data_IF_442026727683
#
_entry.id   IF_442026727683
#
_cell.length_a   1.000
_cell.length_b   1.000
_cell.length_c   1.000
_cell.angle_alpha   90.00
_cell.angle_beta   90.00
_cell.angle_gamma   90.00
#
_symmetry.space_group_name_H-M   'P 1'
#
loop_
_entity.id
_entity.type
_entity.pdbx_description
1 polymer ?
#
# COMPACT_ATOMS: atom_id res chain seq x y z
N UNK A 1 9.46 -35.67 -1.06
CA UNK A 1 8.20 -35.03 -1.02
C UNK A 1 7.29 -35.91 -0.29
N UNK A 2 7.23 -37.44 -1.17
CA UNK A 2 6.56 -38.89 -0.75
C UNK A 2 6.29 -38.78 0.66
N UNK A 3 7.44 -38.92 1.46
CA UNK A 3 7.28 -38.88 2.56
C UNK A 3 6.21 -38.03 3.43
N UNK A 4 6.40 -36.82 3.37
CA UNK A 4 5.61 -35.78 4.06
C UNK A 4 4.51 -35.71 3.26
N UNK A 5 4.05 -36.10 2.21
CA UNK A 5 2.63 -35.98 1.70
C UNK A 5 1.69 -37.35 2.14
N UNK A 6 2.43 -38.32 2.51
CA UNK A 6 1.84 -39.64 3.12
C UNK A 6 1.44 -39.05 4.98
N UNK A 7 2.19 -38.52 5.53
CA UNK A 7 2.47 -37.91 6.64
C UNK A 7 1.08 -36.96 7.07
N UNK A 8 0.43 -35.87 5.83
CA UNK A 8 -0.28 -35.31 5.75
C UNK A 8 -1.71 -36.28 6.02
N UNK A 9 -1.36 -37.03 4.66
CA UNK A 9 -2.08 -38.56 4.20
C UNK A 9 -2.86 -38.95 5.88
N UNK A 10 -2.04 -39.31 6.56
CA UNK A 10 -2.14 -40.05 8.08
C UNK A 10 -2.85 -38.73 9.04
N UNK A 11 -2.47 -37.58 8.91
CA UNK A 11 -3.23 -36.66 9.89
C UNK A 11 -2.08 -36.38 10.94
N UNK A 12 -0.89 -36.75 10.74
CA UNK A 12 0.22 -36.74 11.98
C UNK A 12 1.12 -35.38 11.92
N UNK A 13 0.64 -34.35 12.03
CA UNK A 13 1.06 -32.87 12.08
C UNK A 13 2.84 -32.49 12.89
N UNK A 14 2.71 -33.43 13.86
CA UNK A 14 3.97 -33.64 14.49
C UNK A 14 4.95 -34.24 13.80
N UNK A 15 4.68 -35.28 12.99
CA UNK A 15 5.67 -36.16 12.09
C UNK A 15 6.02 -34.98 10.72
N UNK A 16 4.94 -34.65 10.45
CA UNK A 16 5.41 -33.31 9.30
C UNK A 16 6.18 -32.46 9.46
N UNK A 17 6.17 -31.88 10.65
CA UNK A 17 6.94 -30.63 11.31
C UNK A 17 8.67 -31.26 11.42
N UNK A 18 8.70 -32.40 12.30
CA UNK A 18 9.78 -33.33 11.96
C UNK A 18 10.39 -33.29 11.05
N UNK A 19 9.88 -33.77 9.91
CA UNK A 19 10.15 -34.59 8.67
C UNK A 19 11.23 -32.93 7.52
N UNK A 20 9.86 -32.06 7.87
CA UNK A 20 10.29 -30.56 7.30
C UNK A 20 11.62 -29.71 8.26
N UNK A 21 11.93 -30.03 9.61
CA UNK A 21 12.85 -29.45 10.04
C UNK A 21 14.31 -29.94 10.15
N UNK A 22 13.94 -31.52 9.65
CA UNK A 22 15.01 -32.26 9.29
C UNK A 22 15.81 -32.36 7.89
N UNK A 23 14.24 -32.07 7.38
CA UNK A 23 15.20 -31.58 5.73
C UNK A 23 15.57 -30.44 5.60
N UNK A 24 15.05 -29.34 6.27
CA UNK A 24 15.17 -27.67 5.91
C UNK A 24 17.25 -28.00 6.90
N UNK A 25 17.37 -28.43 8.21
CA UNK A 25 18.51 -28.81 9.18
C UNK A 25 19.86 -29.23 7.99
N UNK A 26 19.34 -30.49 7.55
CA UNK A 26 20.40 -31.46 7.25
C UNK A 26 20.90 -31.35 5.41
N UNK A 27 19.99 -30.66 4.61
CA UNK A 27 20.25 -30.39 3.31
C UNK A 27 20.73 -28.84 3.24
N UNK A 28 21.94 -28.56 2.55
CA UNK A 28 22.63 -28.03 2.52
C UNK A 28 22.34 -26.74 1.46
N UNK A 29 21.32 -27.44 0.78
CA UNK A 29 20.29 -25.95 0.00
C UNK A 29 19.07 -26.79 0.09
N UNK A 30 18.29 -26.69 1.04
CA UNK A 30 16.86 -27.02 1.05
C UNK A 30 16.32 -26.15 -0.05
N UNK A 31 15.13 -26.54 -0.45
CA UNK A 31 14.39 -25.87 -1.44
C UNK A 31 13.42 -24.77 -0.56
N UNK A 32 13.43 -23.74 -0.70
CA UNK A 32 12.65 -22.87 0.20
C UNK A 32 11.23 -22.90 -0.04
N UNK A 33 11.03 -23.41 -1.02
CA UNK A 33 9.23 -23.87 -1.60
C UNK A 33 8.76 -25.11 -0.81
N UNK A 34 9.69 -25.89 -0.16
CA UNK A 34 9.10 -27.76 0.62
C UNK A 34 7.76 -27.33 1.23
N UNK A 35 8.23 -26.71 2.68
CA UNK A 35 7.30 -26.06 3.31
C UNK A 35 5.99 -25.93 2.94
N UNK A 36 5.91 -24.60 1.84
CA UNK A 36 4.97 -24.10 1.10
C UNK A 36 4.18 -25.42 0.21
N UNK A 37 4.84 -25.99 -0.53
CA UNK A 37 4.13 -27.30 -1.48
C UNK A 37 3.26 -28.27 -0.12
N UNK A 38 4.08 -28.86 1.10
CA UNK A 38 3.29 -29.51 1.89
C UNK A 38 2.22 -28.65 2.32
N UNK A 39 2.31 -27.78 2.88
CA UNK A 39 1.45 -26.58 3.35
C UNK A 39 -0.36 -26.76 2.16
N UNK A 40 0.24 -26.58 0.90
CA UNK A 40 -0.45 -26.52 -0.18
C UNK A 40 -1.20 -28.15 -0.40
N UNK A 41 -0.84 -29.72 -0.09
CA UNK A 41 -1.03 -30.31 0.03
C UNK A 41 -2.23 -30.39 1.40
N UNK A 42 -1.62 -30.20 2.68
CA UNK A 42 -2.38 -30.05 3.54
C UNK A 42 -3.78 -29.12 3.29
N UNK A 43 -3.52 -28.19 3.08
CA UNK A 43 -4.64 -27.33 2.54
C UNK A 43 -5.94 -28.25 1.99
N UNK A 44 -5.81 -29.15 1.17
CA UNK A 44 -6.19 -29.90 0.19
C UNK A 44 -6.98 -30.88 1.21
N UNK A 45 -6.36 -31.59 1.69
CA UNK A 45 -6.65 -32.78 2.18
C UNK A 45 -6.98 -32.48 4.12
N UNK A 46 -6.50 -31.65 4.99
CA UNK A 46 -6.85 -31.28 6.18
C UNK A 46 -6.62 -29.94 6.27
N UNK A 47 -7.89 -29.21 6.24
CA UNK A 47 -7.56 -27.70 6.60
C UNK A 47 -7.05 -27.07 7.63
N UNK A 48 -7.87 -28.16 8.84
CA UNK A 48 -7.28 -27.98 10.12
C UNK A 48 -5.58 -27.95 10.31
N UNK A 49 -5.05 -29.07 9.74
CA UNK A 49 -3.87 -29.35 9.49
C UNK A 49 -2.92 -28.21 8.86
N UNK A 50 -3.35 -27.35 8.17
CA UNK A 50 -2.77 -26.22 6.77
C UNK A 50 -2.73 -25.18 7.69
N UNK A 51 -4.15 -25.13 8.79
CA UNK A 51 -3.71 -23.78 9.95
C UNK A 51 -2.42 -23.50 10.60
N UNK A 52 -2.28 -25.27 11.30
CA UNK A 52 -1.35 -25.08 12.30
C UNK A 52 -0.15 -25.59 11.63
N UNK A 53 0.05 -25.61 10.10
CA UNK A 53 1.39 -25.45 9.27
C UNK A 53 1.41 -24.60 9.49
N UNK A 54 0.94 -23.29 8.99
CA UNK A 54 1.22 -22.02 8.73
C UNK A 54 1.40 -21.32 9.87
N UNK A 55 1.03 -21.54 10.73
CA UNK A 55 1.40 -20.83 11.91
C UNK A 55 2.90 -20.98 12.16
N UNK A 56 3.25 -22.15 12.09
CA UNK A 56 4.90 -22.93 12.54
C UNK A 56 5.35 -22.60 11.57
N UNK A 57 5.25 -21.84 10.13
CA UNK A 57 5.58 -21.39 9.20
C UNK A 57 6.44 -20.50 9.10
N UNK A 58 7.83 -20.10 8.94
CA UNK A 58 8.15 -18.69 9.49
C UNK A 58 7.71 -17.86 7.72
N UNK A 59 7.94 -16.44 7.58
CA UNK A 59 7.53 -15.66 6.64
C UNK A 59 8.55 -16.13 5.22
N UNK A 60 9.38 -16.42 5.73
CA UNK A 60 10.07 -16.88 4.69
C UNK A 60 10.00 -18.22 3.98
N UNK A 61 9.31 -18.83 4.62
CA UNK A 61 9.11 -19.98 4.05
C UNK A 61 7.84 -20.44 3.33
N UNK A 62 6.63 -18.95 3.93
CA UNK A 62 5.18 -18.90 3.14
C UNK A 62 5.79 -18.23 1.90
N UNK A 63 6.30 -16.82 2.20
CA UNK A 63 6.44 -16.21 0.96
C UNK A 63 7.34 -17.21 -0.02
N UNK A 64 8.12 -18.49 0.09
CA UNK A 64 8.62 -18.74 -0.70
C UNK A 64 7.78 -19.79 -1.47
N UNK A 65 6.61 -20.19 -1.18
CA UNK A 65 5.34 -21.07 -1.12
C UNK A 65 4.74 -20.80 -2.46
N UNK A 66 4.32 -21.76 -3.07
CA UNK A 66 3.75 -21.71 -4.14
C UNK A 66 2.29 -20.84 -4.53
N UNK A 67 2.00 -19.31 -5.47
CA UNK A 67 1.04 -18.70 -5.43
C UNK A 67 -0.36 -18.91 -5.88
N UNK A 68 -0.25 -20.46 -6.24
CA UNK A 68 -1.68 -21.00 -6.54
C UNK A 68 -2.00 -21.57 -5.03
N UNK A 69 -1.20 -21.19 -3.98
CA UNK A 69 -2.12 -21.84 -2.38
C UNK A 69 -3.13 -20.46 -2.05
N UNK A 70 -2.87 -19.46 -2.95
CA UNK A 70 -3.32 -18.05 -2.51
C UNK A 70 -4.75 -18.15 -3.28
N UNK A 71 -5.05 -18.59 -4.24
CA UNK A 71 -5.80 -18.96 -5.15
C UNK A 71 -6.88 -19.96 -4.64
N UNK A 72 -6.38 -21.10 -4.33
CA UNK A 72 -6.81 -22.01 -3.48
C UNK A 72 -7.69 -21.74 -2.10
N UNK A 73 -6.79 -20.78 -1.71
CA UNK A 73 -8.02 -20.37 -0.21
C UNK A 73 -8.56 -19.19 -0.81
N UNK A 74 -8.65 -18.53 -1.54
CA UNK A 74 -9.79 -18.02 -2.56
C UNK A 74 -10.58 -18.56 -2.70
N UNK A 75 -10.49 -19.86 -3.48
CA UNK A 75 -11.48 -20.91 -4.20
C UNK A 75 -12.70 -20.81 -2.82
N UNK A 76 -11.64 -21.68 -1.74
CA UNK A 76 -11.97 -22.36 -0.10
C UNK A 76 -12.91 -21.12 0.42
N UNK A 77 -13.07 -19.97 0.02
CA UNK A 77 -13.32 -18.72 1.00
C UNK A 77 -12.95 -18.54 2.18
N UNK A 78 -11.69 -19.36 2.58
CA UNK A 78 -10.86 -19.79 3.76
C UNK A 78 -9.77 -17.40 3.70
N UNK A 79 -10.73 -16.61 4.40
CA UNK A 79 -10.44 -15.50 4.67
C UNK A 79 -9.18 -15.60 5.62
N UNK A 80 -9.05 -16.57 6.66
CA UNK A 80 -8.23 -16.64 7.80
C UNK A 80 -6.98 -17.14 7.13
N UNK A 81 -7.08 -17.99 6.51
CA UNK A 81 -5.86 -18.66 5.74
C UNK A 81 -5.25 -17.77 4.46
N UNK A 82 -6.07 -16.83 3.70
CA UNK A 82 -5.55 -16.00 2.74
C UNK A 82 -4.60 -15.23 3.57
N UNK A 83 -5.26 -13.91 4.54
CA UNK A 83 -5.15 -12.83 5.44
C UNK A 83 -3.71 -13.88 5.94
N UNK A 84 -3.67 -14.91 6.67
CA UNK A 84 -2.13 -15.24 7.15
C UNK A 84 -0.80 -15.63 5.76
N UNK A 85 -1.64 -16.19 4.67
CA UNK A 85 -0.64 -16.42 4.02
C UNK A 85 -0.05 -14.68 3.11
N UNK A 86 -1.14 -13.71 2.87
CA UNK A 86 -0.65 -12.48 2.85
C UNK A 86 0.66 -11.71 3.56
N UNK A 87 0.18 -11.84 5.27
CA UNK A 87 0.74 -11.73 6.27
C UNK A 87 2.10 -11.67 6.22
N UNK A 88 2.87 -13.50 5.82
CA UNK A 88 3.54 -13.98 5.98
C UNK A 88 4.45 -13.69 4.61
N UNK A 89 3.59 -13.42 3.84
CA UNK A 89 4.47 -12.19 2.53
C UNK A 89 4.50 -13.30 1.24
N UNK A 90 3.68 -14.11 0.66
CA UNK A 90 2.74 -15.03 0.10
C UNK A 90 2.60 -13.95 -0.81
N UNK A 91 2.95 -13.74 -2.41
CA UNK A 91 2.12 -12.64 -3.32
C UNK A 91 1.52 -13.34 -4.72
N UNK A 92 0.58 -12.70 -4.94
CA UNK A 92 0.35 -13.83 -6.54
C UNK A 92 1.33 -13.82 -7.45
N UNK A 93 2.57 -13.37 -7.54
CA UNK A 93 3.04 -13.43 -8.76
C UNK A 93 3.15 -12.13 -9.51
N UNK A 94 3.25 -12.64 -11.05
CA UNK A 94 3.24 -12.16 -11.91
C UNK A 94 1.50 -11.46 -12.46
N UNK A 95 0.57 -12.33 -11.75
CA UNK A 95 -0.59 -12.47 -12.36
C UNK A 95 -1.71 -12.26 -10.79
N UNK A 96 -1.91 -11.17 -10.88
CA UNK A 96 -3.25 -11.26 -9.64
C UNK A 96 -4.86 -11.23 -10.09
N UNK A 97 -4.85 -11.15 -11.40
CA UNK A 97 -6.55 -11.34 -11.45
C UNK A 97 -7.04 -12.73 -11.51
N UNK A 98 -6.14 -14.29 -11.61
CA UNK A 98 -6.63 -15.23 -11.23
C UNK A 98 -6.80 -15.62 -9.65
N UNK A 99 -6.68 -14.62 -9.41
CA UNK A 99 -7.02 -14.35 -7.35
C UNK A 99 -8.08 -13.45 -7.35
N UNK A 100 -7.76 -12.35 -7.75
CA UNK A 100 -9.22 -11.34 -7.35
C UNK A 100 -10.41 -11.92 -8.19
N UNK A 101 -10.55 -12.23 -8.74
CA UNK A 101 -12.07 -13.43 -9.61
C UNK A 101 -12.35 -14.03 -8.13
N UNK A 102 -12.00 -15.32 -8.29
CA UNK A 102 -12.80 -15.68 -6.68
C UNK A 102 -12.90 -15.07 -5.61
N UNK A 103 -12.04 -13.58 -5.24
CA UNK A 103 -12.33 -12.70 -4.20
C UNK A 103 -13.88 -12.10 -4.32
N UNK A 104 -13.62 -11.60 -5.54
CA UNK A 104 -14.99 -10.69 -5.87
C UNK A 104 -16.14 -11.61 -5.49
N UNK A 105 -16.16 -12.52 -6.04
CA UNK A 105 -17.08 -14.27 -6.04
C UNK A 105 -17.70 -14.35 -4.97
N UNK A 106 -16.89 -14.18 -3.77
CA UNK A 106 -16.46 -14.12 -2.08
C UNK A 106 -16.90 -13.45 -1.02
N UNK A 107 -16.25 -12.44 -1.88
CA UNK A 107 -16.46 -11.03 -0.71
C UNK A 107 -16.93 -9.53 -1.43
N UNK A 108 -17.41 -8.87 -0.68
CA UNK A 108 -17.60 -7.22 -1.09
C UNK A 108 -16.64 -6.61 -1.61
N UNK A 109 -16.70 -5.47 -2.61
CA UNK A 109 -15.45 -4.91 -2.89
C UNK A 109 -14.83 -4.73 -2.38
N UNK A 110 -14.83 -3.96 -1.00
CA UNK A 110 -14.73 -2.63 0.22
C UNK A 110 -13.58 -3.88 0.75
N UNK A 111 -13.77 -5.11 1.13
CA UNK A 111 -12.75 -6.42 1.57
C UNK A 111 -11.69 -6.56 0.56
N UNK A 112 -11.90 -6.42 -0.69
CA UNK A 112 -11.21 -6.56 -1.27
C UNK A 112 -9.93 -5.42 -1.35
N UNK A 113 -10.60 -4.44 -1.68
CA UNK A 113 -9.56 -2.88 -1.62
C UNK A 113 -8.94 -2.83 -0.41
N UNK A 114 -9.89 -3.23 0.78
CA UNK A 114 -8.66 -3.42 2.15
C UNK A 114 -7.05 -4.03 1.77
N UNK A 115 -8.16 -5.52 1.71
CA UNK A 115 -6.99 -7.13 1.05
C UNK A 115 -5.38 -6.40 -0.13
N UNK A 116 -6.07 -5.28 -1.33
CA UNK A 116 -5.14 -4.91 -1.96
C UNK A 116 -4.50 -3.76 -1.19
N UNK A 117 -4.40 -2.74 -0.76
CA UNK A 117 -3.89 -1.72 0.19
C UNK A 117 -3.27 -2.23 1.17
N UNK A 118 -3.67 -3.19 1.98
CA UNK A 118 -2.61 -3.28 3.12
C UNK A 118 -1.68 -4.73 2.81
N UNK A 119 -2.01 -5.90 2.10
CA UNK A 119 -1.02 -6.80 1.80
C UNK A 119 -1.22 -7.64 0.73
N UNK A 120 -2.05 -7.26 -0.47
CA UNK A 120 -2.30 -8.06 -1.46
C UNK A 120 -1.34 -7.00 -2.61
N UNK A 121 0.30 -7.25 -3.10
CA UNK A 121 1.02 -6.58 -3.92
C UNK A 121 0.34 -6.87 -4.90
N UNK A 122 0.10 -6.48 -5.96
CA UNK A 122 -0.24 -6.28 -8.00
C UNK A 122 0.39 -5.35 -8.52
N UNK A 123 0.95 -6.04 -9.39
CA UNK A 123 2.26 -5.38 -10.28
C UNK A 123 1.85 -4.06 -10.96
N UNK A 124 2.08 -3.04 -10.98
CA UNK A 124 1.97 -1.76 -11.87
C UNK A 124 1.17 -1.85 -13.19
N UNK A 125 2.23 -3.11 -13.90
CA UNK A 125 1.91 -4.00 -15.37
C UNK A 125 0.84 -4.84 -15.41
N UNK A 126 0.23 -5.25 -14.61
CA UNK A 126 -1.09 -6.25 -14.45
C UNK A 126 -2.20 -5.69 -14.81
N UNK A 127 -1.72 -4.96 -15.76
CA UNK A 127 -3.47 -4.42 -16.14
C UNK A 127 -4.73 -5.23 -16.68
N UNK A 128 -4.74 -6.87 -16.63
CA UNK A 128 -5.51 -7.58 -16.40
C UNK A 128 -6.26 -7.62 -14.82
N UNK A 129 -5.56 -7.40 -14.12
CA UNK A 129 -6.18 -7.02 -12.60
C UNK A 129 -7.15 -5.83 -12.44
N UNK A 130 -6.67 -4.68 -13.25
CA UNK A 130 -7.14 -3.74 -13.40
C UNK A 130 -8.56 -4.19 -13.76
N UNK A 131 -8.59 -4.81 -15.16
CA UNK A 131 -9.70 -5.13 -15.97
C UNK A 131 -10.84 -6.37 -15.06
N UNK A 132 -9.89 -6.93 -14.15
CA UNK A 132 -11.07 -7.77 -13.47
C UNK A 132 -11.93 -6.90 -12.24
N UNK A 133 -11.36 -5.83 -11.96
CA UNK A 133 -12.09 -4.76 -10.73
C UNK A 133 -12.60 -3.90 -11.81
N UNK A 134 -12.69 -3.77 -12.89
CA UNK A 134 -13.85 -2.48 -13.55
C UNK A 134 -15.38 -3.59 -14.45
N UNK A 135 -14.80 -4.94 -14.78
CA UNK A 135 -15.37 -5.75 -14.80
C UNK A 135 -16.51 -6.27 -13.84
N UNK A 136 -16.07 -6.84 -12.66
CA UNK A 136 -16.81 -6.52 -11.22
C UNK A 136 -17.35 -5.55 -10.94
N UNK A 137 -16.99 -4.24 -11.23
CA UNK A 137 -17.53 -3.30 -11.01
C UNK A 137 -17.39 -2.37 -9.29
N UNK A 138 -15.88 -3.18 -9.16
CA UNK A 138 -15.02 -2.36 -7.97
C UNK A 138 -14.29 -1.64 -8.30
N UNK A 139 -15.04 -0.19 -8.10
CA UNK A 139 -14.39 0.87 -7.95
C UNK A 139 -13.38 1.14 -6.84
N UNK A 140 -13.45 0.92 -5.39
CA UNK A 140 -12.86 0.79 -4.23
C UNK A 140 -11.20 -0.25 -4.55
N UNK A 141 -11.65 -1.29 -5.36
CA UNK A 141 -10.67 -2.11 -5.78
C UNK A 141 -9.38 -1.43 -6.78
N UNK A 142 -10.31 -1.18 -7.98
CA UNK A 142 -9.77 0.07 -9.13
C UNK A 142 -8.73 0.70 -8.27
N UNK A 143 -9.25 1.66 -7.64
CA UNK A 143 -8.89 2.74 -6.83
C UNK A 143 -7.35 2.30 -5.92
N UNK A 144 -7.61 0.77 -5.14
CA UNK A 144 -6.66 0.56 -5.14
C UNK A 144 -5.02 -0.15 -5.53
N UNK A 145 -5.93 -0.41 -6.88
CA UNK A 145 -4.79 -0.48 -7.85
C UNK A 145 -3.68 0.64 -8.56
N UNK A 146 -4.55 2.29 -8.31
CA UNK A 146 -3.88 2.95 -8.82
C UNK A 146 -3.21 3.70 -7.74
N UNK A 147 -3.36 3.31 -6.37
CA UNK A 147 -2.77 3.66 -5.43
C UNK A 147 -1.22 2.77 -5.27
N UNK A 148 -1.28 1.55 -5.76
CA UNK A 148 -0.16 1.25 -6.16
C UNK A 148 0.76 1.49 -6.90
N UNK A 149 0.65 2.31 -7.35
CA UNK A 149 1.13 2.62 -8.98
C UNK A 149 0.88 2.08 -10.12
N UNK A 150 0.00 1.75 -10.56
CA UNK A 150 -0.96 1.36 -11.84
C UNK A 150 -1.15 2.30 -12.18
N UNK A 151 -0.61 2.70 -13.84
CA UNK A 151 -0.74 3.89 -14.80
C UNK A 151 -2.41 3.15 -15.69
N UNK A 152 -3.28 4.61 -15.16
CA UNK A 152 -4.74 4.27 -15.94
C UNK A 152 -4.26 4.53 -17.46
N UNK A 153 -3.58 5.20 -18.34
CA UNK A 153 -3.16 5.61 -19.48
C UNK A 153 -2.45 3.95 -19.89
N UNK A 154 -1.52 3.81 -19.15
CA UNK A 154 -1.21 1.84 -19.61
C UNK A 154 -1.76 1.22 -19.68
N UNK A 155 -2.78 0.99 -19.08
CA UNK A 155 -4.13 0.18 -18.80
C UNK A 155 -4.89 0.56 -19.74
N UNK A 156 -5.70 2.18 -20.37
CA UNK A 156 -6.57 2.38 -21.57
C UNK A 156 -5.46 1.62 -22.64
N UNK A 157 -4.06 2.02 -22.93
CA UNK A 157 -3.93 1.53 -24.13
C UNK A 157 -3.59 0.04 -24.62
N UNK A 158 -3.41 -1.04 -23.30
CA UNK A 158 -3.23 -2.16 -23.39
C UNK A 158 -4.90 -2.77 -23.34
N UNK A 159 -5.86 -2.01 -23.12
CA UNK A 159 -7.37 -2.34 -22.93
C UNK A 159 -7.74 -2.31 -25.06
N UNK A 160 -7.51 -1.21 -25.28
CA UNK A 160 -7.04 -0.99 -27.07
C UNK A 160 -6.57 -1.66 -27.91
N UNK A 161 -5.34 -2.13 -27.57
CA UNK A 161 -4.77 -3.13 -28.05
C UNK A 161 -5.35 -4.78 -28.18
N UNK A 162 -6.12 -5.25 -27.08
CA UNK A 162 -6.46 -6.44 -26.78
C UNK A 162 -7.92 -6.41 -27.24
N UNK A 163 -8.30 -5.17 -27.89
CA UNK A 163 -9.88 -5.11 -27.98
C UNK A 163 -11.50 -5.14 -26.86
N UNK A 164 -10.55 -5.53 -25.55
CA UNK A 164 -11.17 -5.56 -24.44
C UNK A 164 -12.55 -4.20 -24.51
N UNK A 165 -13.26 -4.85 -24.76
CA UNK A 165 -14.92 -4.09 -24.50
C UNK A 165 -14.96 -3.69 -22.97
N UNK A 166 -15.50 -2.45 -22.67
CA UNK A 166 -15.77 -2.19 -21.41
C UNK A 166 -17.29 -1.93 -21.76
N UNK A 167 -18.03 -2.49 -20.65
CA UNK A 167 -19.37 -1.94 -20.59
C UNK A 167 -19.41 -0.83 -20.04
N UNK A 168 -20.84 -0.16 -20.11
CA UNK A 168 -21.05 1.55 -19.67
C UNK A 168 -20.74 1.53 -18.73
N UNK A 169 -20.87 0.48 -17.44
CA UNK A 169 -20.84 1.15 -16.07
C UNK A 169 -19.15 0.57 -15.79
N UNK A 170 -18.27 0.05 -16.28
CA UNK A 170 -16.76 0.14 -16.44
C UNK A 170 -16.46 1.38 -17.03
N UNK A 171 -16.70 1.47 -18.22
CA UNK A 171 -16.19 3.38 -18.51
C UNK A 171 -16.77 4.52 -17.46
N UNK A 172 -17.84 4.54 -16.61
CA UNK A 172 -18.29 5.27 -15.77
C UNK A 172 -17.55 5.27 -14.45
N UNK A 173 -17.09 4.00 -13.99
CA UNK A 173 -15.77 3.54 -12.83
C UNK A 173 -14.50 4.36 -13.67
N UNK A 174 -14.55 3.83 -14.43
CA UNK A 174 -12.92 4.78 -15.50
C UNK A 174 -13.25 6.44 -15.57
N UNK A 175 -14.14 7.01 -15.63
CA UNK A 175 -14.39 8.44 -15.90
C UNK A 175 -14.44 8.90 -14.74
N UNK A 176 -14.68 8.63 -13.35
CA UNK A 176 -14.12 8.81 -12.06
C UNK A 176 -13.11 8.48 -11.09
N UNK A 177 -12.69 7.81 -11.87
CA UNK A 177 -11.06 7.64 -11.49
C UNK A 177 -10.12 8.18 -12.01
N UNK A 178 -10.48 9.20 -12.95
CA UNK A 178 -9.47 9.99 -14.10
C UNK A 178 -9.71 11.16 -13.24
N UNK A 179 -11.18 11.44 -12.84
CA UNK A 179 -11.47 13.16 -12.12
C UNK A 179 -10.33 13.03 -10.80
N UNK A 180 -10.80 12.43 -9.85
CA UNK A 180 -10.16 11.65 -8.73
C UNK A 180 -8.48 12.26 -8.99
N UNK A 181 -8.22 11.31 -10.00
CA UNK A 181 -6.42 11.61 -10.20
C UNK A 181 -6.50 13.05 -10.77
N UNK A 182 -6.79 13.87 -11.13
CA UNK A 182 -6.68 15.47 -11.64
C UNK A 182 -6.65 15.96 -10.77
N UNK A 183 -8.29 15.96 -9.57
CA UNK A 183 -7.97 16.90 -8.40
C UNK A 183 -6.75 16.33 -7.41
N UNK A 184 -6.53 15.20 -7.06
CA UNK A 184 -5.48 14.58 -6.45
C UNK A 184 -3.82 15.28 -6.85
N UNK A 185 -3.80 15.70 -8.07
CA UNK A 185 -2.76 16.53 -8.73
C UNK A 185 -3.07 18.22 -9.20
N UNK A 186 -3.81 18.70 -8.54
CA UNK A 186 -3.76 20.12 -8.46
C UNK A 186 -3.25 20.32 -6.64
N UNK A 187 -2.24 21.54 -6.86
CA UNK A 187 -1.29 21.75 -5.61
C UNK A 187 -2.90 22.33 -4.80
N UNK A 188 -2.43 22.17 -3.27
CA UNK A 188 -3.69 23.21 -2.59
C UNK A 188 -3.51 24.25 -2.72
N UNK A 189 -4.82 25.42 -3.36
CA UNK A 189 -4.40 26.65 -3.57
C UNK A 189 -4.64 27.45 -2.29
N UNK A 190 -4.05 27.08 -1.75
CA UNK A 190 -4.09 27.54 -0.08
C UNK A 190 -2.30 27.79 0.35
N UNK A 191 -1.57 28.67 -0.29
CA UNK A 191 -0.21 29.54 0.22
C UNK A 191 -0.65 30.75 0.02
N UNK A 192 -1.39 31.29 0.70
CA UNK A 192 -1.09 32.82 0.74
C UNK A 192 0.17 33.27 1.03
N UNK A 193 1.27 33.70 0.28
CA UNK A 193 2.31 34.27 0.41
C UNK A 193 2.75 35.76 1.52
N UNK A 194 3.15 35.10 2.46
CA UNK A 194 3.28 36.57 3.20
C UNK A 194 4.82 36.80 2.72
N UNK A 195 4.57 38.06 2.68
CA UNK A 195 5.25 39.38 1.41
C UNK A 195 6.47 39.48 3.14
N UNK A 196 7.67 38.55 2.81
CA UNK A 196 8.81 39.17 2.99
C UNK A 196 9.71 39.63 2.18
N UNK A 197 9.70 41.02 2.05
CA UNK A 197 10.18 41.97 1.58
C UNK A 197 12.04 42.02 1.78
N UNK A 198 13.17 40.74 0.58
CA UNK A 198 14.00 41.20 0.62
C UNK A 198 14.56 42.24 -0.28
N UNK A 199 14.52 43.06 -0.11
CA UNK A 199 15.10 44.30 -1.34
C UNK A 199 16.68 43.95 -1.32
N UNK A 200 17.48 43.37 -1.95
CA UNK A 200 18.78 43.69 -2.57
C UNK A 200 19.33 45.04 -2.98
N UNK A 201 20.23 44.84 -1.99
CA UNK A 201 21.45 46.33 -1.97
C UNK A 201 22.06 46.05 -3.22
N UNK A 202 22.49 47.17 -4.06
CA UNK A 202 23.65 46.63 -5.24
C UNK A 202 23.02 48.13 -5.92
N UNK A 203 23.97 48.98 -6.20
CA UNK A 203 24.54 49.80 -7.39
C UNK A 203 24.41 51.55 -7.64
N UNK A 204 25.32 52.10 -6.90
CA UNK A 204 26.02 53.18 -7.13
C UNK A 204 24.96 53.92 -7.86
N UNK A 205 24.51 55.32 -7.70
CA UNK A 205 25.53 56.86 -7.83
C UNK A 205 24.81 57.90 -7.82
N UNK A 206 25.62 58.87 -7.30
CA UNK A 206 25.60 60.38 -7.18
C UNK A 206 24.23 61.12 -7.55
N UNK A 207 24.05 62.49 -6.55
CA UNK A 207 24.35 63.68 -6.93
C UNK A 207 23.62 64.22 -5.82
N UNK A 208 24.06 65.98 -5.43
CA UNK A 208 23.17 67.31 -5.37
C UNK A 208 22.90 66.89 -3.81
N UNK A 209 23.66 67.77 -2.90
CA UNK A 209 23.50 69.29 -2.37
C UNK A 209 22.13 69.83 -2.16
N UNK A 210 21.64 69.94 -0.89
CA UNK A 210 21.05 71.75 -0.46
C UNK A 210 20.19 71.30 0.65
N UNK A 211 20.48 72.26 1.88
CA UNK A 211 19.90 73.08 2.33
C UNK A 211 19.11 72.42 3.94
N UNK A 212 19.90 72.56 4.70
CA UNK A 212 19.83 73.42 6.07
C UNK A 212 17.69 73.65 6.53
N UNK A 213 17.62 73.89 7.99
CA UNK A 213 16.56 74.15 8.23
C UNK A 213 15.43 73.54 8.77
N UNK A 214 14.64 73.74 9.80
CA UNK A 214 15.07 74.52 11.29
C UNK A 214 13.81 73.82 12.52
N UNK A 215 13.90 74.22 13.57
CA UNK A 215 14.84 74.10 14.88
C UNK A 215 14.15 73.60 16.31
N UNK A 216 15.20 73.60 17.29
CA UNK A 216 14.94 73.28 18.62
C UNK A 216 13.97 73.97 19.10
N UNK A 217 13.41 73.69 20.41
CA UNK A 217 12.38 74.82 21.47
C UNK A 217 12.83 73.56 22.51
N UNK A 218 13.08 74.92 23.63
CA UNK A 218 13.41 74.44 25.18
C UNK A 218 12.31 74.37 25.70
N UNK A 219 12.53 73.29 27.18
CA UNK A 219 11.98 73.86 28.40
C UNK A 219 11.72 72.63 29.07
N UNK A 220 12.21 72.20 30.03
CA UNK A 220 12.64 72.35 31.32
C UNK A 220 11.03 71.31 32.19
N UNK A 221 11.97 70.68 33.55
CA UNK A 221 10.69 69.67 34.13
C UNK A 221 12.05 69.02 35.05
N UNK A 222 11.43 69.61 36.30
CA UNK A 222 12.55 68.19 37.38
C UNK A 222 11.48 67.47 38.20
N UNK A 223 12.05 66.44 38.67
CA UNK A 223 11.29 66.00 40.19
C UNK A 223 11.25 64.71 39.50
N UNK A 224 12.77 63.80 40.01
CA UNK A 224 12.41 62.87 41.51
C UNK A 224 11.36 62.52 42.32
N UNK A 225 10.86 61.06 42.21
CA UNK A 225 10.41 60.54 43.57
C UNK A 225 11.14 58.63 43.01
N UNK A 226 11.66 58.14 44.48
CA UNK A 226 11.78 56.67 44.38
C UNK A 226 10.74 56.61 45.59
N UNK A 227 9.86 55.28 45.17
CA UNK A 227 9.17 54.75 46.10
C UNK A 227 9.18 53.02 46.50
N UNK A 228 9.27 52.58 46.71
CA UNK A 228 9.41 51.13 47.12
C UNK A 228 8.01 50.58 47.82
N UNK A 229 7.30 49.27 47.24
CA UNK A 229 6.53 48.65 48.17
C UNK A 229 5.60 48.16 46.97
N UNK A 230 5.46 46.96 46.94
CA UNK A 230 5.33 45.91 48.47
C UNK A 230 4.27 45.16 48.41
N UNK A 231 3.95 43.95 47.96
CA UNK A 231 2.83 43.23 49.06
C UNK A 231 1.77 42.69 48.03
N UNK A 232 1.38 41.23 47.73
CA UNK A 232 0.04 40.91 47.89
C UNK A 232 -0.85 40.97 48.10
N UNK A 233 -2.02 40.38 47.46
CA UNK A 233 -2.86 39.25 47.91
C UNK A 233 -3.13 38.22 47.25
#
# INVERSE_FOLDING_TARGET
MDACKRAVDTGDLQRVQMMLDQTMDKVANPSPALPGEVLRYAFGQNRAMARELIRWATPEQVAAAPSRLLCSAAYARDLPMLTELLQKGLQPGNQAAPLLRPLFAAYDEQRVAHLLRDSLRVQPEDYEAMNVCLREQAQAAAEALLEQGMKLDGYLAWAAERGKSLDNRAREILEALKVQQSQAQEPPDDVVPTEAQHNEFGGERSSGDMSKHCPQGEAKGMEREMTMGGMSL
#
